data_IF_676389998560
#
_entry.id   IF_676389998560
#
_cell.length_a   1.000
_cell.length_b   1.000
_cell.length_c   1.000
_cell.angle_alpha   90.00
_cell.angle_beta   90.00
_cell.angle_gamma   90.00
#
_symmetry.space_group_name_H-M   'P 1'
#
loop_
_entity.id
_entity.type
_entity.pdbx_description
1 polymer ?
#
# COMPACT_ATOMS: atom_id res chain seq x y z
N UNK A 1 6.48 -1.44 -2.87
CA UNK A 1 6.07 -1.47 -1.39
C UNK A 1 5.52 -2.51 -0.74
N UNK A 2 6.02 -2.50 0.64
CA UNK A 2 4.99 -3.56 1.52
C UNK A 2 4.59 -3.24 2.20
N UNK A 3 3.56 -4.60 2.63
CA UNK A 3 2.75 -3.68 4.16
C UNK A 3 2.78 -4.76 5.19
N UNK A 4 2.89 -4.55 6.16
CA UNK A 4 2.81 -5.70 7.82
C UNK A 4 1.77 -5.68 8.71
N UNK A 5 1.38 -6.58 9.19
CA UNK A 5 0.69 -6.92 10.53
C UNK A 5 1.03 -8.20 10.61
N UNK A 6 1.15 -7.57 12.11
CA UNK A 6 1.68 -9.30 13.21
C UNK A 6 0.46 -10.12 13.16
N UNK A 7 0.76 -11.44 12.96
CA UNK A 7 0.41 -12.74 12.77
C UNK A 7 -1.10 -12.06 11.49
N UNK A 8 -0.76 -11.45 9.87
CA UNK A 8 -1.80 -11.01 9.43
C UNK A 8 -0.73 -11.30 7.99
N UNK A 9 -1.39 -11.89 7.21
CA UNK A 9 -0.93 -11.96 5.71
C UNK A 9 -2.00 -12.58 4.80
N UNK A 10 -1.87 -11.53 3.55
CA UNK A 10 -2.70 -12.25 2.18
C UNK A 10 -2.27 -13.98 2.26
N UNK A 11 -3.60 -14.18 1.58
CA UNK A 11 -3.12 -16.02 1.21
C UNK A 11 -2.98 -16.04 -0.20
N UNK A 12 -2.92 -17.10 -0.72
CA UNK A 12 -2.66 -18.22 -2.22
C UNK A 12 -4.49 -17.65 -2.44
N UNK A 13 -4.24 -17.16 -3.76
CA UNK A 13 -5.58 -16.34 -4.62
C UNK A 13 -5.64 -15.23 -3.81
N UNK A 14 -5.07 -14.30 -3.41
CA UNK A 14 -5.42 -12.48 -2.95
C UNK A 14 -4.55 -11.82 -4.00
N UNK A 15 -3.68 -12.65 -4.52
CA UNK A 15 -2.51 -11.95 -5.68
C UNK A 15 -3.76 -11.20 -6.67
N UNK A 16 -2.67 -9.66 -6.42
CA UNK A 16 -4.03 -8.76 -7.59
C UNK A 16 -5.21 -7.75 -6.70
N UNK A 17 -5.22 -8.34 -5.33
CA UNK A 17 -6.30 -7.78 -4.50
C UNK A 17 -5.29 -6.81 -4.29
N UNK A 18 -6.69 -5.63 -3.81
CA UNK A 18 -6.71 -4.32 -3.67
C UNK A 18 -5.75 -4.12 -2.62
N UNK A 19 -4.83 -3.61 -1.49
CA UNK A 19 -4.46 -3.08 -0.64
C UNK A 19 -5.09 -1.14 -0.40
N UNK A 20 -5.86 -1.27 0.38
CA UNK A 20 -6.75 0.17 0.74
C UNK A 20 -5.73 0.87 2.12
N UNK A 21 -5.86 2.29 2.17
CA UNK A 21 -5.89 2.85 3.18
C UNK A 21 -7.10 3.84 3.58
N UNK A 22 -7.48 4.14 4.69
CA UNK A 22 -8.74 5.27 4.92
C UNK A 22 -7.99 6.60 5.21
N UNK A 23 -7.04 7.54 4.73
CA UNK A 23 -6.63 8.84 5.25
C UNK A 23 -7.73 9.49 6.29
N UNK A 24 -7.32 9.80 7.22
CA UNK A 24 -8.29 10.44 8.32
C UNK A 24 -9.17 11.81 7.66
N UNK A 25 -8.24 12.54 6.85
CA UNK A 25 -9.20 13.64 6.28
C UNK A 25 -9.61 13.31 5.22
N UNK A 26 -9.92 12.20 4.56
CA UNK A 26 -11.08 11.56 3.55
C UNK A 26 -11.68 10.53 3.89
N UNK A 27 -13.16 10.64 3.00
CA UNK A 27 -13.90 9.84 3.77
C UNK A 27 -14.15 8.43 2.68
N UNK A 28 -13.09 8.32 2.05
CA UNK A 28 -13.33 7.14 0.76
C UNK A 28 -11.72 6.34 1.18
N UNK A 29 -11.74 5.36 0.75
CA UNK A 29 -10.79 4.26 1.12
C UNK A 29 -10.04 4.29 -0.50
N UNK A 30 -8.71 4.75 -0.42
CA UNK A 30 -7.83 4.83 -1.32
C UNK A 30 -7.12 3.44 -1.85
N UNK A 31 -6.93 3.05 -2.73
CA UNK A 31 -6.17 1.69 -3.17
C UNK A 31 -4.29 2.33 -3.55
N UNK A 32 -3.79 1.93 -2.38
CA UNK A 32 -2.30 2.12 -3.01
C UNK A 32 -1.68 1.54 -3.26
N UNK A 33 -1.39 -0.11 -3.50
CA UNK A 33 -1.02 -1.46 -4.10
C UNK A 33 -2.21 -2.19 -4.55
N UNK A 34 -1.35 -3.31 -5.10
CA UNK A 34 -1.92 -4.49 -5.68
C UNK A 34 -0.94 -5.54 -4.57
N UNK A 35 -1.32 -6.91 -3.81
CA UNK A 35 -0.91 -8.14 -3.21
C UNK A 35 0.35 -8.23 -4.57
N UNK A 36 0.61 -8.92 -4.13
CA UNK A 36 2.10 -9.47 -5.28
C UNK A 36 2.33 -10.78 -5.22
N UNK A 37 3.66 -10.80 -3.79
CA UNK A 37 4.07 -11.91 -3.44
C UNK A 37 4.14 -11.48 -1.47
N UNK A 38 4.57 -12.59 -0.82
CA UNK A 38 4.57 -13.35 0.16
C UNK A 38 5.95 -13.91 0.65
N UNK A 39 6.59 -14.37 1.50
CA UNK A 39 7.79 -14.58 2.05
C UNK A 39 7.32 -16.06 2.58
N UNK A 40 5.67 -16.18 2.92
CA UNK A 40 5.35 -17.45 3.73
C UNK A 40 4.76 -18.53 2.52
N UNK A 41 4.69 -19.77 2.54
CA UNK A 41 3.64 -20.54 1.96
C UNK A 41 2.65 -20.52 2.74
N UNK A 42 2.50 -19.83 3.93
CA UNK A 42 0.76 -20.13 4.92
C UNK A 42 0.78 -18.25 4.66
N UNK A 43 -0.80 -19.01 4.72
CA UNK A 43 -1.37 -17.05 5.44
C UNK A 43 -1.87 -17.33 6.85
N UNK A 44 -1.72 -16.32 7.38
CA UNK A 44 -2.59 -15.59 8.57
C UNK A 44 -0.98 -15.28 9.63
N UNK A 45 0.32 -16.16 8.84
CA UNK A 45 1.32 -16.22 9.31
C UNK A 45 2.52 -15.57 8.80
N UNK A 46 2.38 -14.05 8.75
CA UNK A 46 4.12 -13.26 8.45
C UNK A 46 4.98 -12.55 9.48
N UNK A 47 5.47 -13.38 9.56
CA UNK A 47 7.14 -12.61 10.48
C UNK A 47 7.70 -11.38 9.15
N UNK A 48 7.49 -11.67 7.85
CA UNK A 48 8.52 -10.76 7.36
C UNK A 48 7.17 -9.87 6.48
N UNK A 49 6.93 -8.71 6.52
CA UNK A 49 5.39 -7.96 5.60
C UNK A 49 4.96 -8.17 4.12
N UNK A 50 4.45 -8.31 3.65
CA UNK A 50 4.42 -8.72 2.39
C UNK A 50 4.64 -7.92 0.96
N UNK A 51 4.74 -7.81 -0.28
CA UNK A 51 5.32 -7.60 -1.24
C UNK A 51 4.26 -6.80 -1.87
N UNK A 52 3.71 -6.02 -2.19
CA UNK A 52 3.01 -4.63 -3.16
C UNK A 52 3.45 -4.64 -4.13
N UNK A 53 2.53 -4.06 -5.63
CA UNK A 53 2.76 -3.60 -6.50
C UNK A 53 2.51 -2.30 -6.56
N UNK A 54 3.29 -0.90 -6.96
CA UNK A 54 3.21 0.02 -6.38
C UNK A 54 2.04 1.12 -7.21
N UNK A 55 0.85 0.99 -7.00
CA UNK A 55 -0.27 1.79 -7.92
C UNK A 55 0.29 3.00 -8.19
N UNK A 56 1.08 4.40 -6.86
CA UNK A 56 1.67 5.43 -7.60
C UNK A 56 2.79 5.48 -8.35
N UNK A 57 3.48 4.45 -8.66
CA UNK A 57 4.49 4.12 -9.97
C UNK A 57 3.97 3.59 -11.19
N UNK A 58 2.17 3.25 -10.97
CA UNK A 58 1.49 2.91 -12.24
C UNK A 58 0.83 3.62 -13.08
N UNK A 59 0.59 4.96 -12.29
CA UNK A 59 -0.57 6.16 -12.59
C UNK A 59 -0.44 6.00 -14.18
N UNK A 60 0.60 6.46 -14.68
CA UNK A 60 0.53 7.07 -15.94
C UNK A 60 -0.20 5.62 -17.42
N UNK A 61 0.60 4.46 -16.55
CA UNK A 61 0.16 3.41 -17.64
C UNK A 61 -1.27 3.34 -17.43
N UNK A 62 -1.62 3.26 -16.37
CA UNK A 62 -3.11 3.43 -15.95
C UNK A 62 -4.07 4.17 -16.36
N UNK A 63 -4.37 5.45 -16.71
CA UNK A 63 -4.52 6.25 -17.11
C UNK A 63 -4.80 5.61 -18.73
N UNK A 64 -3.38 5.91 -19.74
CA UNK A 64 -3.67 5.38 -20.64
C UNK A 64 -4.64 3.95 -21.19
N UNK A 65 -4.45 3.27 -20.41
CA UNK A 65 -5.63 1.95 -20.42
C UNK A 65 -6.48 2.20 -20.34
N UNK A 66 -7.34 2.89 -19.50
CA UNK A 66 -8.71 3.35 -18.81
C UNK A 66 -9.36 4.64 -19.55
N UNK A 67 -9.33 4.84 -20.98
CA UNK A 67 -9.39 6.18 -21.52
C UNK A 67 -11.14 5.92 -22.02
N UNK A 68 -11.91 5.13 -21.64
CA UNK A 68 -13.30 5.21 -21.21
C UNK A 68 -13.98 5.24 -20.11
N UNK A 69 -13.21 5.10 -18.77
CA UNK A 69 -13.31 5.51 -17.72
C UNK A 69 -12.38 5.88 -17.05
N UNK A 70 -12.17 7.09 -17.06
CA UNK A 70 -10.76 7.83 -16.48
C UNK A 70 -10.17 7.86 -15.33
N UNK A 71 -9.55 7.40 -14.14
CA UNK A 71 -9.55 7.10 -12.81
C UNK A 71 -8.94 8.04 -12.27
N UNK A 72 -9.56 8.40 -10.95
CA UNK A 72 -9.51 9.21 -10.08
C UNK A 72 -8.04 9.09 -9.43
N UNK A 73 -7.38 9.40 -9.31
CA UNK A 73 -6.08 9.68 -8.78
C UNK A 73 -6.16 10.55 -7.39
N UNK A 74 -5.19 10.47 -6.29
CA UNK A 74 -5.75 11.30 -4.86
C UNK A 74 -4.22 11.29 -4.64
N UNK A 75 -3.77 12.52 -3.70
CA UNK A 75 -2.36 12.33 -3.30
C UNK A 75 -2.06 12.57 -2.19
N UNK A 76 -1.66 11.22 -1.43
CA UNK A 76 -1.60 10.82 -0.32
C UNK A 76 0.07 10.89 0.52
N UNK A 77 0.09 12.66 1.01
CA UNK A 77 1.18 12.03 1.74
C UNK A 77 1.05 11.75 3.27
N UNK A 78 1.99 10.79 3.13
CA UNK A 78 2.69 10.21 4.66
C UNK A 78 3.84 11.42 5.46
N UNK A 79 4.04 11.31 6.41
CA UNK A 79 4.84 11.72 7.72
C UNK A 79 5.52 10.31 7.56
N UNK A 80 6.74 10.23 7.97
CA UNK A 80 7.36 9.45 8.54
C UNK A 80 7.41 9.51 9.70
N UNK A 81 7.51 9.02 10.17
CA UNK A 81 7.64 8.49 11.99
C UNK A 81 8.89 7.63 12.17
N UNK A 82 10.12 7.23 11.83
CA UNK A 82 10.59 6.60 11.95
C UNK A 82 11.03 5.97 14.00
N UNK A 83 9.85 4.62 13.94
CA UNK A 83 10.63 4.35 15.15
C UNK A 83 11.61 3.48 15.17
N UNK A 84 11.94 3.28 13.18
CA UNK A 84 13.29 2.50 13.45
C UNK A 84 13.97 3.02 11.81
N UNK A 85 14.84 4.07 12.30
CA UNK A 85 15.82 4.88 11.49
C UNK A 85 17.12 4.24 11.03
N UNK A 86 17.19 3.34 10.17
CA UNK A 86 18.10 2.87 9.96
C UNK A 86 18.10 2.42 8.40
N UNK A 87 19.12 3.07 7.84
CA UNK A 87 19.26 2.75 6.17
C UNK A 87 18.38 3.93 5.58
N UNK A 88 18.89 5.10 4.94
CA UNK A 88 19.14 5.72 3.70
C UNK A 88 18.40 4.24 2.88
N UNK A 89 17.46 4.65 1.77
CA UNK A 89 16.73 3.64 1.11
C UNK A 89 15.53 2.47 1.75
N UNK A 90 14.22 2.76 1.28
CA UNK A 90 13.23 1.91 0.73
C UNK A 90 12.97 0.95 1.87
N UNK A 91 12.30 1.17 3.60
CA UNK A 91 11.51 0.66 3.77
C UNK A 91 9.96 1.62 4.41
N UNK A 92 8.75 1.95 3.90
CA UNK A 92 7.90 2.19 4.55
C UNK A 92 7.29 1.51 5.57
N UNK A 93 7.45 1.25 6.72
CA UNK A 93 6.27 0.75 8.02
C UNK A 93 5.82 1.24 8.40
N UNK A 94 4.22 0.98 7.79
CA UNK A 94 2.80 1.69 8.21
C UNK A 94 2.53 1.49 9.27
N UNK A 95 3.04 2.41 10.09
CA UNK A 95 2.10 2.52 11.74
C UNK A 95 1.66 4.29 11.47
N UNK A 96 0.19 3.84 12.37
CA UNK A 96 -0.81 4.46 11.99
C UNK A 96 -0.68 6.05 11.83
N UNK A 97 -1.48 6.52 11.07
CA UNK A 97 -1.21 7.87 10.46
C UNK A 97 -1.74 8.44 11.63
N UNK A 98 -0.53 9.90 11.96
CA UNK A 98 -1.25 11.28 12.55
C UNK A 98 -2.03 11.99 11.31
N UNK A 99 -2.65 13.25 11.11
CA UNK A 99 -3.36 13.86 10.45
C UNK A 99 -2.83 14.29 9.02
N UNK A 100 -3.07 13.70 7.42
CA UNK A 100 -2.73 13.46 6.12
C UNK A 100 -3.67 14.13 5.25
N UNK A 101 -2.90 15.36 5.07
CA UNK A 101 -3.48 16.56 4.21
C UNK A 101 -3.71 15.91 3.04
N UNK A 102 -4.67 15.79 2.21
CA UNK A 102 -5.45 15.56 0.80
C UNK A 102 -5.42 17.22 0.06
N UNK A 103 -4.31 16.96 -0.87
CA UNK A 103 -4.32 18.64 -1.88
C UNK A 103 -5.79 17.96 -3.39
#
# INVERSE_FOLDING_TARGET
MCAYNKNTSPCSGDSGAPVVIKPKNHSRYVAVGLDSYGASSTCGEDTTGTVLSMLSSMTSFIAEQTTLAPPTFVTVTYTTSTKDASANNSSVVYQTPSPVTVV
#
